data_IF_201424543067
#
_entry.id   IF_201424543067
#
_cell.length_a   1.000
_cell.length_b   1.000
_cell.length_c   1.000
_cell.angle_alpha   90.00
_cell.angle_beta   90.00
_cell.angle_gamma   90.00
#
_symmetry.space_group_name_H-M   'P 1'
#
loop_
_entity.id
_entity.type
_entity.pdbx_description
1 polymer ?
#
# COMPACT_ATOMS: atom_id res chain seq x y z
N UNK A 1 28.61 -53.09 -17.18
CA UNK A 1 27.84 -52.73 -16.44
C UNK A 1 27.97 -51.50 -16.20
N UNK A 2 26.45 -49.93 -16.14
CA UNK A 2 26.80 -49.04 -14.96
C UNK A 2 27.07 -47.90 -16.09
N UNK A 3 26.69 -47.72 -17.40
CA UNK A 3 26.22 -46.20 -17.87
C UNK A 3 24.41 -45.80 -17.40
N UNK A 4 23.89 -46.78 -16.94
CA UNK A 4 22.44 -46.14 -16.88
C UNK A 4 21.89 -45.03 -15.68
N UNK A 5 23.07 -45.28 -14.46
CA UNK A 5 22.78 -44.71 -13.11
C UNK A 5 23.31 -43.24 -13.14
N UNK A 6 24.07 -43.23 -13.61
CA UNK A 6 24.44 -41.74 -14.20
C UNK A 6 23.71 -40.44 -15.35
N UNK A 7 22.90 -41.18 -16.25
CA UNK A 7 21.92 -40.63 -16.89
C UNK A 7 20.71 -40.67 -16.48
N UNK A 8 20.09 -41.52 -15.70
CA UNK A 8 19.32 -41.10 -14.24
C UNK A 8 19.86 -39.96 -13.37
N UNK A 9 20.20 -40.67 -12.66
CA UNK A 9 21.01 -39.13 -11.57
C UNK A 9 21.28 -37.81 -12.39
N UNK A 10 21.40 -37.53 -13.32
CA UNK A 10 21.28 -36.44 -14.42
C UNK A 10 20.12 -35.94 -14.29
N UNK A 11 19.27 -36.87 -15.26
CA UNK A 11 17.90 -36.65 -15.50
C UNK A 11 16.76 -35.94 -14.16
N UNK A 12 17.42 -36.61 -12.95
CA UNK A 12 16.50 -36.53 -11.52
C UNK A 12 17.14 -34.89 -11.21
N UNK A 13 18.29 -35.05 -11.38
CA UNK A 13 19.03 -33.40 -10.69
C UNK A 13 18.47 -32.20 -11.88
N UNK A 14 18.07 -32.28 -13.21
CA UNK A 14 17.50 -31.60 -14.37
C UNK A 14 16.40 -31.14 -14.06
N UNK A 15 15.25 -32.52 -13.49
CA UNK A 15 13.62 -31.98 -12.99
C UNK A 15 13.37 -31.47 -11.64
N UNK A 16 14.35 -32.20 -10.34
CA UNK A 16 14.35 -30.85 -9.68
C UNK A 16 14.69 -29.54 -9.83
N UNK A 17 15.82 -29.42 -10.74
CA UNK A 17 16.42 -27.94 -11.06
C UNK A 17 14.54 -27.36 -11.66
N UNK A 18 14.69 -28.08 -12.59
CA UNK A 18 13.44 -27.46 -13.49
C UNK A 18 11.74 -27.29 -12.23
N UNK A 19 12.02 -28.00 -11.34
CA UNK A 19 10.73 -27.97 -10.88
C UNK A 19 10.91 -26.66 -9.57
N UNK A 20 12.45 -26.64 -8.97
CA UNK A 20 12.97 -25.19 -7.95
C UNK A 20 13.08 -24.15 -8.81
N UNK A 21 13.18 -24.15 -10.30
CA UNK A 21 13.38 -23.15 -10.62
C UNK A 21 12.07 -22.37 -11.26
N UNK A 22 11.13 -23.51 -11.97
CA UNK A 22 9.75 -23.17 -11.87
C UNK A 22 8.71 -23.05 -10.70
N UNK A 23 9.06 -23.38 -9.84
CA UNK A 23 8.17 -22.54 -8.55
C UNK A 23 8.51 -21.18 -8.27
N UNK A 24 10.21 -21.60 -8.05
CA UNK A 24 10.33 -19.80 -7.81
C UNK A 24 9.97 -18.67 -8.58
N UNK A 25 9.91 -19.06 -10.11
CA UNK A 25 9.04 -18.51 -11.34
C UNK A 25 7.59 -17.94 -11.29
N UNK A 26 6.88 -19.02 -10.61
CA UNK A 26 5.82 -18.96 -10.62
C UNK A 26 5.78 -18.11 -9.28
N UNK A 27 6.64 -18.44 -8.24
CA UNK A 27 6.24 -17.07 -7.29
C UNK A 27 6.47 -15.96 -7.24
N UNK A 28 7.68 -16.12 -7.76
CA UNK A 28 7.97 -14.51 -8.93
C UNK A 28 7.12 -13.47 -9.39
N UNK A 29 6.32 -13.88 -10.25
CA UNK A 29 4.73 -13.81 -10.93
C UNK A 29 3.75 -13.10 -9.72
N UNK A 30 3.52 -14.19 -8.73
CA UNK A 30 2.41 -13.92 -8.33
C UNK A 30 2.93 -12.67 -7.61
N UNK A 31 4.27 -12.20 -6.77
CA UNK A 31 4.67 -11.64 -6.40
C UNK A 31 4.52 -10.07 -7.25
N UNK A 32 4.82 -10.22 -8.28
CA UNK A 32 4.56 -8.75 -9.25
C UNK A 32 3.66 -8.22 -9.33
N UNK A 33 3.80 -6.72 -9.85
CA UNK A 33 2.82 -5.72 -9.84
C UNK A 33 2.01 -6.14 -10.47
N UNK A 34 0.84 -5.61 -9.80
CA UNK A 34 -0.59 -5.97 -10.52
C UNK A 34 -0.52 -5.41 -11.89
N UNK A 35 -1.41 -5.79 -12.66
CA UNK A 35 -0.86 -5.15 -13.69
C UNK A 35 -2.51 -4.14 -13.87
N UNK A 36 -1.69 -2.93 -13.76
CA UNK A 36 -2.99 -1.66 -13.78
C UNK A 36 -1.81 -0.41 -14.11
N UNK A 37 -2.72 0.74 -14.83
CA UNK A 37 -2.20 1.86 -14.58
C UNK A 37 -0.99 2.74 -13.74
N UNK A 38 0.15 3.05 -14.23
CA UNK A 38 0.91 3.86 -13.08
C UNK A 38 0.28 5.25 -13.28
N UNK A 39 0.07 5.34 -11.44
CA UNK A 39 0.02 6.79 -10.79
C UNK A 39 0.74 7.97 -12.01
N UNK A 40 -0.36 8.90 -12.02
CA UNK A 40 -0.04 10.09 -12.45
C UNK A 40 1.39 10.97 -12.02
N UNK A 41 2.13 11.16 -12.71
CA UNK A 41 3.71 11.73 -12.44
C UNK A 41 3.32 12.79 -11.61
N UNK A 42 3.88 12.38 -10.83
CA UNK A 42 4.14 13.82 -9.57
C UNK A 42 5.28 14.42 -9.38
N UNK A 43 5.29 15.87 -9.42
CA UNK A 43 6.19 16.64 -9.07
C UNK A 43 6.32 17.42 -7.76
N UNK A 44 7.87 17.71 -7.47
CA UNK A 44 8.13 18.27 -6.22
C UNK A 44 6.82 19.97 -5.78
N UNK A 45 6.48 20.12 -6.68
CA UNK A 45 5.24 21.35 -7.14
C UNK A 45 4.50 21.16 -6.51
N UNK A 46 3.38 19.87 -6.76
CA UNK A 46 2.48 18.92 -6.20
C UNK A 46 2.81 19.10 -5.02
N UNK A 47 3.41 18.29 -4.66
CA UNK A 47 3.77 18.72 -2.34
C UNK A 47 3.87 19.42 -2.35
N UNK A 48 4.59 20.81 -2.28
CA UNK A 48 4.48 22.32 -2.13
C UNK A 48 2.61 22.54 -1.86
N UNK A 49 2.41 22.30 -3.07
CA UNK A 49 0.85 22.79 -3.40
C UNK A 49 -0.07 22.04 -2.50
N UNK A 50 0.32 20.75 -1.93
CA UNK A 50 -0.75 20.24 -1.32
C UNK A 50 -0.67 20.32 0.05
N UNK A 51 0.90 20.65 0.23
CA UNK A 51 1.04 21.10 2.21
C UNK A 51 0.80 22.37 2.47
N UNK A 52 0.51 23.56 1.09
CA UNK A 52 0.14 24.67 1.27
C UNK A 52 -1.26 24.68 1.61
N UNK A 53 -2.36 24.10 0.90
CA UNK A 53 -3.70 23.71 1.36
C UNK A 53 -3.87 23.61 2.76
N UNK A 54 -3.53 22.19 2.87
CA UNK A 54 -3.28 21.59 4.14
C UNK A 54 -3.17 22.60 5.35
N UNK A 55 -2.19 23.27 5.37
CA UNK A 55 -1.84 24.24 6.06
C UNK A 55 -2.68 25.51 6.12
N UNK A 56 -3.51 26.39 5.05
CA UNK A 56 -4.19 27.05 5.32
C UNK A 56 -5.63 26.99 5.67
N UNK A 57 -5.75 25.62 5.15
CA UNK A 57 -7.11 24.86 6.36
C UNK A 57 -6.57 24.57 7.89
N UNK A 58 -5.55 24.08 8.31
CA UNK A 58 -5.49 24.16 9.50
C UNK A 58 -5.05 25.68 10.14
N UNK A 59 -4.76 26.44 9.62
CA UNK A 59 -4.61 27.47 10.22
C UNK A 59 -5.62 28.55 10.08
N UNK A 60 -6.27 28.74 9.38
CA UNK A 60 -7.35 29.43 8.38
C UNK A 60 -8.53 29.55 8.92
N UNK A 61 -9.40 28.14 9.41
CA UNK A 61 -10.44 27.56 9.97
C UNK A 61 -11.35 28.30 9.46
N UNK A 62 -11.59 28.53 7.76
CA UNK A 62 -12.35 29.20 7.35
C UNK A 62 -13.80 28.56 6.93
N UNK A 63 -15.13 29.46 7.93
CA UNK A 63 -16.00 28.67 7.43
C UNK A 63 -16.65 28.53 5.96
N UNK A 64 -16.82 27.33 5.13
CA UNK A 64 -17.82 27.20 4.27
C UNK A 64 -16.74 26.99 3.29
N UNK A 65 -15.68 26.77 3.51
CA UNK A 65 -14.60 26.56 2.36
C UNK A 65 -14.40 25.15 1.77
N UNK A 66 -14.27 25.00 0.69
CA UNK A 66 -14.10 23.75 -0.30
C UNK A 66 -12.66 23.55 -1.11
N UNK A 67 -11.62 22.63 -0.05
CA UNK A 67 -10.12 22.70 -0.52
C UNK A 67 -10.02 21.03 -1.21
N UNK A 68 -10.30 21.32 -2.39
CA UNK A 68 -9.67 19.93 -3.50
C UNK A 68 -8.30 19.71 -3.32
N UNK A 69 -7.65 17.85 -3.31
CA UNK A 69 -6.62 17.99 -3.49
C UNK A 69 -7.08 17.48 -4.90
N UNK A 70 -5.73 17.39 -5.75
CA UNK A 70 -5.39 16.35 -6.78
C UNK A 70 -4.90 14.74 -6.40
N UNK A 71 -5.18 13.43 -7.70
CA UNK A 71 -4.44 12.37 -7.32
C UNK A 71 -2.68 12.86 -7.15
N UNK A 72 -2.43 14.19 -7.94
CA UNK A 72 -0.92 14.09 -8.16
C UNK A 72 -0.39 14.85 -6.78
N UNK A 73 -1.21 15.63 -6.00
CA UNK A 73 -1.09 16.25 -4.93
C UNK A 73 -1.10 15.36 -3.71
N UNK A 74 -1.94 14.46 -3.87
CA UNK A 74 -1.94 13.36 -2.58
C UNK A 74 -0.65 12.27 -3.36
N UNK A 75 -0.67 11.84 -4.23
CA UNK A 75 0.73 10.71 -4.62
C UNK A 75 1.88 11.37 -3.80
N UNK A 76 2.08 12.62 -4.21
CA UNK A 76 3.45 13.46 -3.68
C UNK A 76 3.65 13.98 -2.17
N UNK A 77 2.53 14.01 -1.68
CA UNK A 77 2.24 14.11 0.15
C UNK A 77 2.52 12.36 0.35
N UNK A 78 2.22 11.25 -0.15
CA UNK A 78 2.23 9.97 0.22
C UNK A 78 3.74 9.66 0.23
N UNK A 79 3.99 10.13 -1.19
CA UNK A 79 5.80 9.63 -1.29
C UNK A 79 6.50 10.63 -0.25
N UNK A 80 6.14 11.34 0.43
CA UNK A 80 7.24 12.38 1.76
C UNK A 80 7.42 11.99 2.87
N UNK A 81 5.51 11.82 3.20
CA UNK A 81 5.01 12.13 4.68
C UNK A 81 4.99 10.43 4.63
N UNK A 82 4.49 9.59 4.14
CA UNK A 82 4.20 8.30 4.22
C UNK A 82 5.38 7.59 4.67
N UNK A 83 6.69 7.80 4.03
CA UNK A 83 7.73 7.20 4.34
C UNK A 83 8.72 7.53 5.81
N UNK A 84 7.76 8.32 6.65
CA UNK A 84 8.25 8.67 7.74
C UNK A 84 7.14 8.55 8.97
N UNK A 85 6.05 8.18 8.49
CA UNK A 85 4.70 8.33 9.56
C UNK A 85 4.86 6.74 9.65
N UNK A 86 4.74 7.08 11.48
CA UNK A 86 4.52 5.65 12.25
C UNK A 86 5.60 4.29 12.16
N UNK A 87 6.72 4.60 11.61
CA UNK A 87 7.92 3.52 11.22
C UNK A 87 7.87 2.82 10.52
N UNK A 88 6.67 2.64 9.63
CA UNK A 88 6.11 1.64 8.53
C UNK A 88 7.20 1.97 7.11
N UNK A 89 7.99 1.14 6.79
CA UNK A 89 8.65 0.99 5.37
C UNK A 89 7.80 0.85 4.10
N UNK A 90 7.37 1.81 3.19
CA UNK A 90 6.28 1.17 2.00
C UNK A 90 7.55 2.10 1.03
N UNK A 91 7.63 1.27 0.00
CA UNK A 91 8.39 1.44 -0.88
C UNK A 91 7.49 1.82 -2.18
N UNK A 92 7.86 3.46 -2.45
CA UNK A 92 7.07 4.01 -3.35
C UNK A 92 5.13 3.81 -3.69
N UNK A 93 5.10 4.37 -2.12
CA UNK A 93 3.25 4.85 -2.03
C UNK A 93 2.11 5.54 -3.41
N UNK A 94 1.60 4.96 -3.60
CA UNK A 94 0.27 5.57 -4.59
C UNK A 94 -0.82 5.18 -4.06
N UNK A 95 -1.78 6.54 -4.38
CA UNK A 95 -3.06 6.31 -4.22
C UNK A 95 -3.57 6.50 -5.23
N UNK A 96 -4.86 5.69 -5.61
CA UNK A 96 -5.65 6.22 -6.93
C UNK A 96 -6.98 6.46 -6.15
N UNK A 97 -7.53 7.79 -7.02
CA UNK A 97 -8.85 8.41 -6.39
C UNK A 97 -9.73 7.45 -7.37
N UNK A 98 -10.52 6.98 -7.00
CA UNK A 98 -11.43 6.58 -8.01
C UNK A 98 -13.11 7.08 -8.06
N UNK A 99 -13.11 7.47 -7.03
CA UNK A 99 -14.70 8.34 -7.27
C UNK A 99 -15.68 7.23 -5.74
N UNK A 100 -16.86 7.56 -5.23
CA UNK A 100 -17.62 7.03 -5.00
C UNK A 100 -17.41 7.01 -3.52
N UNK A 101 -16.27 7.70 -3.07
CA UNK A 101 -15.39 7.93 -1.47
C UNK A 101 -14.57 6.46 -1.25
N UNK A 102 -14.12 5.53 -2.77
CA UNK A 102 -13.13 4.83 -2.68
C UNK A 102 -11.95 5.70 -3.21
N UNK A 103 -10.45 4.43 -2.03
CA UNK A 103 -9.40 4.76 -2.69
C UNK A 103 -8.90 3.53 -3.32
N UNK A 104 -7.78 3.39 -3.92
CA UNK A 104 -7.24 2.68 -3.95
C UNK A 104 -5.12 2.80 -3.58
N UNK A 105 -4.86 2.68 -2.63
CA UNK A 105 -3.81 2.35 -1.84
C UNK A 105 -2.73 1.27 -2.85
N UNK A 106 -1.89 1.52 -2.99
CA UNK A 106 -0.65 0.27 -4.02
C UNK A 106 0.63 1.21 -3.23
N UNK A 107 1.48 -0.18 -2.39
CA UNK A 107 3.10 -0.02 -2.30
C UNK A 107 3.86 -1.25 -2.26
N UNK A 108 4.99 -1.21 -1.77
CA UNK A 108 5.57 -2.13 -2.09
C UNK A 108 6.29 -2.61 -0.89
N UNK A 109 6.51 -3.49 -0.47
CA UNK A 109 7.65 -4.33 0.75
C UNK A 109 8.60 -5.62 0.85
N UNK A 110 9.74 -5.23 1.00
CA UNK A 110 10.43 -6.30 1.37
C UNK A 110 9.73 -7.49 2.13
N UNK A 111 9.82 -8.63 0.89
CA UNK A 111 9.63 -10.35 1.34
C UNK A 111 10.00 -10.19 2.93
N UNK A 112 11.33 -9.83 3.28
CA UNK A 112 11.97 -9.75 4.49
C UNK A 112 10.45 -8.93 5.50
N UNK A 113 10.33 -8.06 5.32
CA UNK A 113 9.50 -6.79 6.38
C UNK A 113 8.68 -7.62 6.75
N UNK A 114 7.45 -8.30 5.12
CA UNK A 114 6.69 -8.78 5.39
C UNK A 114 6.30 -9.89 6.11
N UNK A 115 7.47 -10.48 5.81
CA UNK A 115 7.04 -11.95 6.79
C UNK A 115 7.90 -11.91 8.71
N UNK A 116 8.10 -10.37 8.72
CA UNK A 116 8.75 -9.86 10.13
C UNK A 116 7.40 -9.36 10.37
N UNK A 117 6.52 -8.63 10.16
CA UNK A 117 5.06 -8.30 10.28
C UNK A 117 4.45 -9.05 10.21
N UNK A 118 3.93 -10.26 9.19
CA UNK A 118 3.38 -11.48 9.83
C UNK A 118 3.70 -12.13 10.87
N UNK A 119 4.71 -11.88 11.50
CA UNK A 119 5.14 -12.67 12.96
C UNK A 119 5.28 -14.16 12.52
N UNK A 120 6.23 -14.44 11.21
CA UNK A 120 6.97 -15.52 10.80
C UNK A 120 8.12 -15.25 10.54
N UNK A 121 9.24 -14.74 11.72
CA UNK A 121 10.51 -14.06 10.73
C UNK A 121 11.36 -15.68 10.68
N UNK A 122 10.98 -16.36 11.32
CA UNK A 122 11.59 -17.68 10.72
C UNK A 122 11.82 -18.02 9.69
N UNK A 123 10.77 -17.86 8.75
CA UNK A 123 10.61 -18.02 7.38
C UNK A 123 11.38 -17.36 6.38
N UNK A 124 11.79 -15.73 7.19
CA UNK A 124 13.08 -14.97 6.21
C UNK A 124 14.22 -15.30 6.79
N UNK A 125 14.67 -16.08 7.32
CA UNK A 125 15.95 -16.74 7.76
C UNK A 125 16.44 -17.90 6.72
N UNK A 126 15.47 -18.60 6.08
CA UNK A 126 15.54 -19.82 5.25
C UNK A 126 15.50 -19.26 3.68
N UNK A 127 14.95 -18.11 3.36
CA UNK A 127 15.05 -17.30 1.86
C UNK A 127 16.29 -17.05 1.71
N UNK A 128 17.12 -17.01 0.89
CA UNK A 128 17.86 -16.32 -0.24
C UNK A 128 18.36 -15.05 -0.04
N UNK A 129 18.91 -14.54 0.27
CA UNK A 129 19.26 -12.81 0.21
C UNK A 129 18.78 -12.28 -0.94
N UNK A 130 18.64 -12.91 -2.31
CA UNK A 130 17.85 -12.01 -3.68
C UNK A 130 16.29 -12.11 -2.78
N UNK A 131 15.87 -13.40 -2.18
CA UNK A 131 14.52 -13.48 -2.12
C UNK A 131 13.67 -12.68 -1.11
N UNK A 132 14.77 -12.39 0.32
CA UNK A 132 14.74 -11.59 1.34
C UNK A 132 14.21 -10.27 0.68
N UNK A 133 15.43 -9.53 -0.24
CA UNK A 133 15.30 -8.19 -0.35
C UNK A 133 14.10 -7.88 -1.46
N UNK A 134 13.57 -8.86 -2.23
CA UNK A 134 12.36 -9.14 -3.18
C UNK A 134 11.38 -8.24 -2.78
N UNK A 135 11.21 -7.00 -3.66
CA UNK A 135 9.89 -6.66 -3.48
C UNK A 135 8.21 -7.41 -3.59
N UNK A 136 6.99 -6.64 -2.73
CA UNK A 136 6.21 -7.61 -3.10
C UNK A 136 4.98 -6.37 -2.95
N UNK A 137 4.85 -6.22 -4.18
CA UNK A 137 3.72 -5.60 -4.05
C UNK A 137 2.14 -5.64 -3.10
N UNK A 138 1.80 -4.42 -2.21
CA UNK A 138 0.53 -4.40 -1.83
C UNK A 138 -0.26 -3.48 -2.12
N UNK A 139 -1.57 -3.70 -1.86
CA UNK A 139 -2.66 -3.39 -2.73
C UNK A 139 -3.92 -3.25 -1.55
N UNK A 140 -4.38 -2.31 -1.41
CA UNK A 140 -5.68 -2.05 -0.70
C UNK A 140 -6.46 -0.80 -1.49
N UNK A 141 -7.76 -1.24 -1.50
CA UNK A 141 -9.11 -1.14 -2.20
C UNK A 141 -9.71 -0.60 -0.16
N UNK A 142 -10.39 0.61 -0.24
CA UNK A 142 -10.49 0.95 0.89
C UNK A 142 -11.68 2.02 0.37
N UNK A 143 -12.72 2.44 1.22
CA UNK A 143 -13.98 3.23 1.47
C UNK A 143 -13.53 4.55 2.53
N UNK A 144 -13.32 5.97 1.90
CA UNK A 144 -13.05 6.97 3.07
C UNK A 144 -14.44 7.11 3.51
N UNK A 145 -14.39 6.98 5.29
CA UNK A 145 -15.59 7.48 5.69
C UNK A 145 -14.98 8.21 6.74
N UNK A 146 -16.06 9.27 7.48
CA UNK A 146 -15.86 10.16 8.77
C UNK A 146 -16.53 9.77 9.41
N UNK A 147 -16.50 9.45 10.44
CA UNK A 147 -16.93 9.00 11.99
C UNK A 147 -17.47 10.13 12.76
N UNK A 148 -18.62 10.36 12.82
CA UNK A 148 -18.94 11.71 13.77
C UNK A 148 -18.81 11.49 15.59
N UNK A 149 -18.88 10.05 15.56
CA UNK A 149 -18.71 9.86 17.26
C UNK A 149 -17.59 10.16 17.89
N UNK A 150 -18.06 11.61 18.86
CA UNK A 150 -17.30 12.48 20.20
C UNK A 150 -15.39 12.84 19.38
N UNK A 151 -15.17 12.53 18.58
CA UNK A 151 -14.06 12.78 18.24
C UNK A 151 -13.96 12.51 16.46
N UNK A 152 -14.54 13.32 15.52
CA UNK A 152 -13.95 13.60 14.20
C UNK A 152 -13.49 12.19 13.60
N UNK A 153 -13.28 11.62 13.27
CA UNK A 153 -12.08 10.45 12.67
C UNK A 153 -12.30 10.00 11.05
N UNK A 154 -11.49 10.41 10.15
CA UNK A 154 -11.40 9.93 8.90
C UNK A 154 -11.09 8.53 9.28
N UNK A 155 -11.71 7.54 8.74
CA UNK A 155 -11.21 5.56 8.75
C UNK A 155 -11.75 5.24 7.54
N UNK A 156 -10.43 4.60 7.11
CA UNK A 156 -10.15 3.67 5.65
C UNK A 156 -11.20 2.55 6.02
N UNK A 157 -11.99 2.43 5.64
CA UNK A 157 -12.48 0.75 5.71
C UNK A 157 -12.38 0.05 4.33
N UNK A 158 -11.03 -1.39 4.55
CA UNK A 158 -10.23 -1.86 3.81
C UNK A 158 -11.78 -2.63 3.19
N UNK A 159 -11.81 -3.07 1.99
CA UNK A 159 -13.34 -3.72 1.04
C UNK A 159 -12.13 -4.70 0.41
N UNK A 160 -11.15 -4.35 0.09
CA UNK A 160 -10.16 -5.07 -1.04
C UNK A 160 -8.70 -5.67 -0.69
N UNK A 161 -8.11 -6.30 -0.44
CA UNK A 161 -6.69 -6.50 0.15
C UNK A 161 -5.67 -7.89 -1.15
N UNK A 162 -4.76 -7.05 -1.45
CA UNK A 162 -3.86 -8.03 -2.07
C UNK A 162 -2.58 -8.22 -2.46
N UNK A 163 -1.89 -9.21 -2.23
CA UNK A 163 -0.54 -9.39 -2.22
C UNK A 163 -0.06 -9.92 -3.44
N UNK A 164 1.12 -8.81 -4.01
CA UNK A 164 0.74 -9.18 -5.65
C UNK A 164 -0.34 -9.34 -6.53
N UNK A 165 -0.48 -10.59 -7.50
CA UNK A 165 -1.60 -10.84 -7.73
C UNK A 165 -2.71 -11.60 -6.85
N UNK A 166 -1.90 -12.15 -6.02
CA UNK A 166 -3.41 -12.83 -4.81
C UNK A 166 -4.22 -12.04 -3.85
N UNK A 167 -5.46 -12.27 -4.32
CA UNK A 167 -6.25 -11.50 -3.41
C UNK A 167 -6.37 -12.10 -2.10
N UNK A 168 -6.49 -11.47 -1.01
CA UNK A 168 -6.46 -11.77 0.31
C UNK A 168 -7.93 -10.95 0.75
N UNK A 169 -8.30 -11.94 2.05
CA UNK A 169 -9.65 -11.17 2.72
C UNK A 169 -8.67 -9.99 3.39
N UNK A 170 -9.90 -8.88 3.63
CA UNK A 170 -9.17 -7.23 3.93
C UNK A 170 -9.38 -7.47 5.54
N UNK A 171 -9.14 -8.67 6.70
CA UNK A 171 -8.84 -9.23 7.79
C UNK A 171 -7.29 -9.09 7.73
N UNK A 172 -7.02 -10.03 6.84
CA UNK A 172 -5.52 -10.71 6.43
C UNK A 172 -4.73 -9.41 6.52
N UNK A 173 -5.03 -7.99 6.38
CA UNK A 173 -4.22 -6.89 6.22
C UNK A 173 -3.83 -6.56 7.37
N UNK A 174 -4.76 -6.75 8.55
CA UNK A 174 -4.40 -7.10 10.19
C UNK A 174 -3.34 -7.66 10.71
N UNK A 175 -3.66 -9.13 9.95
CA UNK A 175 -2.05 -10.07 10.68
C UNK A 175 -0.93 -9.52 9.39
N UNK A 176 -1.01 -9.32 8.58
CA UNK A 176 0.49 -8.86 7.62
C UNK A 176 0.83 -7.78 7.89
N UNK A 177 0.27 -6.64 8.43
CA UNK A 177 0.64 -5.44 9.16
C UNK A 177 1.19 -4.84 10.49
N UNK A 178 2.01 -4.45 10.11
CA UNK A 178 2.47 -3.93 11.91
C UNK A 178 1.23 -3.19 12.31
N UNK A 179 0.51 -3.44 13.55
CA UNK A 179 -0.47 -2.24 14.33
C UNK A 179 0.10 -0.75 13.84
N UNK A 180 1.20 -0.05 13.49
CA UNK A 180 1.28 1.05 13.24
C UNK A 180 0.96 1.34 12.02
N UNK A 181 1.23 0.25 10.73
CA UNK A 181 0.37 0.78 9.67
C UNK A 181 -0.97 0.59 9.71
N UNK A 182 -1.77 -0.09 10.25
CA UNK A 182 -3.15 0.02 10.62
C UNK A 182 -3.78 0.79 11.17
N UNK A 183 -2.95 1.88 12.00
CA UNK A 183 -2.75 3.03 12.41
C UNK A 183 -2.91 4.16 11.29
N UNK A 184 -2.63 3.94 10.33
CA UNK A 184 -2.44 4.64 8.93
C UNK A 184 -3.83 4.57 8.25
N UNK A 185 -4.99 3.81 8.94
CA UNK A 185 -6.54 3.72 8.41
C UNK A 185 -7.13 4.77 9.12
N UNK A 186 -6.53 4.93 10.07
CA UNK A 186 -7.42 6.00 11.24
C UNK A 186 -6.32 7.67 11.37
N UNK A 187 -7.28 8.49 10.93
CA UNK A 187 -6.66 9.81 11.33
C UNK A 187 -7.71 10.67 12.56
N UNK A 188 -7.06 11.76 12.63
CA UNK A 188 -8.32 12.07 13.67
C UNK A 188 -8.24 13.45 12.57
N UNK A 189 -9.43 13.84 12.47
CA UNK A 189 -10.08 14.80 11.82
C UNK A 189 -9.83 16.39 12.69
N UNK A 190 -9.40 17.58 12.30
CA UNK A 190 -9.44 18.46 12.78
C UNK A 190 -11.34 19.20 12.69
N UNK A 191 -11.35 20.01 13.96
CA UNK A 191 -12.60 20.44 14.03
C UNK A 191 -13.73 20.92 13.34
N UNK A 192 -12.82 21.81 12.28
CA UNK A 192 -13.45 22.67 11.20
C UNK A 192 -13.68 21.94 10.17
N UNK A 193 -13.42 20.81 10.13
CA UNK A 193 -13.37 19.93 8.68
C UNK A 193 -15.05 19.35 8.86
N UNK A 194 -15.90 19.36 7.87
CA UNK A 194 -16.88 19.18 7.89
C UNK A 194 -17.39 17.33 7.10
N UNK A 195 -16.95 17.37 6.36
CA UNK A 195 -16.80 16.03 5.55
C UNK A 195 -15.58 16.10 4.45
N UNK A 196 -14.93 14.78 4.58
CA UNK A 196 -14.17 14.46 3.50
C UNK A 196 -14.74 13.32 2.38
N UNK A 197 -14.59 14.09 0.99
CA UNK A 197 -14.93 13.21 -0.17
C UNK A 197 -14.03 12.44 -1.14
N UNK A 198 -14.51 11.58 -1.60
CA UNK A 198 -13.31 10.95 -2.61
C UNK A 198 -14.21 11.30 -4.10
N UNK A 199 -13.94 12.17 -5.36
CA UNK A 199 -14.18 12.43 -6.18
C UNK A 199 -13.27 11.77 -7.28
N UNK A 200 -13.70 11.26 -8.68
CA UNK A 200 -12.70 10.79 -9.41
C UNK A 200 -11.22 12.02 -9.58
N UNK A 201 -10.32 11.19 -9.23
CA UNK A 201 -9.38 12.23 -9.64
C UNK A 201 -8.78 13.02 -8.45
N UNK A 202 -9.77 13.71 -7.09
CA UNK A 202 -9.77 13.96 -6.56
C UNK A 202 -10.09 14.13 -4.91
N UNK A 203 -9.41 14.58 -3.82
CA UNK A 203 -10.14 14.43 -2.53
C UNK A 203 -10.88 15.90 -2.38
N UNK A 204 -12.03 16.06 -2.08
CA UNK A 204 -12.80 17.21 -1.76
C UNK A 204 -12.66 17.42 -0.16
N UNK A 205 -12.41 18.34 0.50
CA UNK A 205 -12.40 18.34 1.99
C UNK A 205 -13.45 19.74 2.47
N UNK A 206 -14.32 19.57 2.67
CA UNK A 206 -15.47 20.79 3.44
C UNK A 206 -15.20 21.00 4.85
N UNK A 207 -15.27 22.26 5.01
CA UNK A 207 -15.22 22.87 6.26
C UNK A 207 -16.48 23.01 6.93
N UNK A 208 -16.94 23.52 8.20
CA UNK A 208 -18.12 23.34 9.06
C UNK A 208 -18.39 24.73 8.45
N UNK A 209 -19.44 25.13 8.39
CA UNK A 209 -20.57 26.33 8.15
C UNK A 209 -20.36 27.25 9.41
#
# INVERSE_FOLDING_TARGET
MRPRSCLASVVVLAVAALAVGGAIGAASRALARPDRPEPPATSPADGARAQQKLFDLARRGRPATTVTLTEAEVNALLARHLVEARGVRLGAPSARLVGDDRVQLTAHVPLQQLLDDAGVPALGSVLTPGWRARPVWLRVGAHVRVDERAARQLRLDVEDFAVGRQRLPAAALRLLLDPAAVGLLRWSLPRDVDSVGVEPGRVVIRTAS
#
